data_IF_665068750503
#
_entry.id   IF_665068750503
#
_cell.length_a   1.000
_cell.length_b   1.000
_cell.length_c   1.000
_cell.angle_alpha   90.00
_cell.angle_beta   90.00
_cell.angle_gamma   90.00
#
_symmetry.space_group_name_H-M   'P 1'
#
loop_
_entity.id
_entity.type
_entity.pdbx_description
1 polymer ?
#
# COMPACT_ATOMS: atom_id res chain seq x y z
N UNK A 1 -15.02 44.08 25.65
CA UNK A 1 -14.33 43.32 24.90
C UNK A 1 -14.23 42.29 24.78
N UNK A 2 -16.08 42.13 23.67
CA UNK A 2 -16.33 40.13 23.58
C UNK A 2 -16.28 40.15 22.27
N UNK A 3 -16.10 41.19 21.56
CA UNK A 3 -15.81 41.50 19.91
C UNK A 3 -14.70 40.63 19.17
N UNK A 4 -13.49 41.25 19.67
CA UNK A 4 -12.01 40.55 19.68
C UNK A 4 -12.39 38.79 19.85
N UNK A 5 -12.98 38.34 20.77
CA UNK A 5 -12.47 36.85 21.48
C UNK A 5 -13.35 36.49 20.35
N UNK A 6 -14.80 36.65 19.42
CA UNK A 6 -15.45 35.96 18.56
C UNK A 6 -13.99 36.10 17.26
N UNK A 7 -13.23 36.80 16.98
CA UNK A 7 -12.62 36.90 15.72
C UNK A 7 -11.74 35.96 16.10
N UNK A 8 -11.33 35.41 17.05
CA UNK A 8 -9.82 34.51 17.53
C UNK A 8 -10.88 33.29 16.95
N UNK A 9 -11.86 32.81 17.18
CA UNK A 9 -12.68 31.47 17.64
C UNK A 9 -13.06 30.55 16.26
N UNK A 10 -13.57 31.85 15.56
CA UNK A 10 -13.94 32.00 14.16
C UNK A 10 -12.69 31.62 13.13
N UNK A 11 -11.07 32.09 13.00
CA UNK A 11 -10.33 31.82 13.02
C UNK A 11 -9.79 30.51 12.96
N UNK A 12 -9.90 30.02 14.41
CA UNK A 12 -9.53 28.68 14.13
C UNK A 12 -9.78 27.65 13.66
N UNK A 13 -11.12 28.05 13.57
CA UNK A 13 -12.08 27.08 12.69
C UNK A 13 -11.69 26.36 11.25
N UNK A 14 -11.20 27.95 10.56
CA UNK A 14 -10.79 27.91 9.23
C UNK A 14 -9.50 26.95 9.11
N UNK A 15 -8.44 26.54 9.76
CA UNK A 15 -7.16 26.26 9.61
C UNK A 15 -7.16 25.02 10.19
N UNK A 16 -8.51 23.98 10.27
CA UNK A 16 -8.71 23.03 9.90
C UNK A 16 -8.88 22.65 8.74
N UNK A 17 -7.29 22.04 8.29
CA UNK A 17 -7.59 21.73 7.13
C UNK A 17 -7.50 20.13 7.59
N UNK A 18 -8.88 20.02 6.93
CA UNK A 18 -9.53 18.50 6.24
C UNK A 18 -8.87 18.12 5.29
N UNK A 19 -7.80 17.06 5.68
CA UNK A 19 -6.79 16.38 4.45
C UNK A 19 -8.02 15.62 4.48
N UNK A 20 -8.86 16.21 3.29
CA UNK A 20 -9.65 15.12 2.25
C UNK A 20 -8.80 13.98 1.76
N UNK A 21 -8.61 13.23 3.02
CA UNK A 21 -7.81 11.89 2.40
C UNK A 21 -8.66 11.26 1.07
N UNK A 22 -7.71 11.38 0.03
CA UNK A 22 -7.92 10.72 -1.31
C UNK A 22 -8.48 9.10 -1.26
N UNK A 23 -9.48 8.51 -1.60
CA UNK A 23 -9.31 7.04 -1.67
C UNK A 23 -7.96 6.56 -1.85
N UNK A 24 -7.78 6.04 -0.77
CA UNK A 24 -6.39 5.08 -1.08
C UNK A 24 -6.59 4.14 -2.26
N UNK A 25 -5.79 4.26 -3.17
CA UNK A 25 -6.38 3.86 -4.96
C UNK A 25 -6.08 2.21 -4.23
N UNK A 26 -6.97 1.26 -4.97
CA UNK A 26 -6.91 -0.03 -3.95
C UNK A 26 -5.98 -0.55 -4.85
N UNK A 27 -4.86 -0.51 -4.09
CA UNK A 27 -3.07 -1.09 -4.20
C UNK A 27 -3.17 -2.91 -4.53
N UNK A 28 -4.37 -3.30 -3.92
CA UNK A 28 -4.78 -4.63 -3.54
C UNK A 28 -5.34 -5.22 -4.34
N UNK A 29 -6.12 -4.40 -5.38
CA UNK A 29 -7.42 -5.53 -6.43
C UNK A 29 -6.87 -6.63 -6.97
N UNK A 30 -5.22 -6.83 -6.94
CA UNK A 30 -4.78 -8.21 -7.55
C UNK A 30 -5.21 -9.91 -6.15
N UNK A 31 -5.22 -9.08 -5.10
CA UNK A 31 -5.86 -10.52 -4.14
C UNK A 31 -7.24 -10.93 -3.96
N UNK A 32 -7.66 -10.84 -5.28
CA UNK A 32 -9.12 -11.81 -5.67
C UNK A 32 -8.92 -12.74 -5.32
N UNK A 33 -9.95 -14.28 -4.58
CA UNK A 33 -10.00 -14.93 -4.28
C UNK A 33 -8.80 -15.75 -3.19
N UNK A 34 -8.16 -15.15 -2.67
CA UNK A 34 -7.63 -14.72 -1.22
C UNK A 34 -8.35 -15.27 -0.20
N UNK A 35 -8.64 -16.09 0.63
CA UNK A 35 -9.42 -15.86 1.97
C UNK A 35 -9.48 -14.82 2.63
N UNK A 36 -10.18 -14.27 3.15
CA UNK A 36 -10.17 -13.03 3.63
C UNK A 36 -8.98 -12.67 5.16
N UNK A 37 -8.71 -13.80 6.16
CA UNK A 37 -7.57 -13.70 6.69
C UNK A 37 -6.34 -13.88 6.21
N UNK A 38 -6.48 -14.85 4.87
CA UNK A 38 -4.56 -14.40 4.33
C UNK A 38 -4.31 -13.35 3.26
N UNK A 39 -5.84 -12.49 2.89
CA UNK A 39 -5.67 -11.07 2.55
C UNK A 39 -5.52 -10.08 3.21
N UNK A 40 -6.23 -10.78 4.34
CA UNK A 40 -5.54 -9.70 5.59
C UNK A 40 -3.85 -8.95 6.26
N UNK A 41 -3.73 -10.74 6.37
CA UNK A 41 -2.17 -11.02 6.71
C UNK A 41 -1.29 -10.92 5.67
N UNK A 42 -1.37 -10.77 4.62
CA UNK A 42 -0.41 -10.28 3.24
C UNK A 42 -0.07 -9.09 3.01
N UNK A 43 -1.36 -8.30 3.55
CA UNK A 43 -1.52 -6.77 3.21
C UNK A 43 -0.43 -6.19 4.76
N UNK A 44 -0.97 -6.70 5.77
CA UNK A 44 0.43 -6.38 6.73
C UNK A 44 1.74 -6.65 6.88
N UNK A 45 1.90 -8.00 6.23
CA UNK A 45 3.39 -8.32 6.36
C UNK A 45 3.96 -7.02 4.66
N UNK A 46 3.16 -7.03 3.57
CA UNK A 46 3.66 -5.92 2.60
C UNK A 46 3.83 -4.12 3.26
N UNK A 47 2.86 -3.91 4.25
CA UNK A 47 2.75 -2.55 4.96
C UNK A 47 4.22 -2.67 5.84
N UNK A 48 4.33 -3.72 6.94
CA UNK A 48 5.51 -3.90 7.63
C UNK A 48 6.86 -3.90 6.73
N UNK A 49 6.68 -4.93 5.76
CA UNK A 49 8.26 -4.68 4.95
C UNK A 49 8.55 -3.30 4.22
N UNK A 50 7.46 -2.54 3.62
CA UNK A 50 7.36 -1.02 2.83
C UNK A 50 8.39 -0.30 4.27
N UNK A 51 7.68 0.09 5.55
CA UNK A 51 7.49 0.92 6.93
C UNK A 51 9.34 0.31 6.99
N UNK A 52 9.62 -1.00 6.84
CA UNK A 52 10.75 -1.12 7.44
C UNK A 52 12.20 -0.43 7.16
N UNK A 53 11.79 0.82 5.76
CA UNK A 53 12.85 1.58 4.50
C UNK A 53 12.13 2.99 4.81
N UNK A 54 13.14 3.65 5.19
CA UNK A 54 12.88 5.23 5.13
C UNK A 54 12.51 6.04 3.63
N UNK A 55 13.04 5.22 2.86
CA UNK A 55 13.58 5.80 1.82
C UNK A 55 11.91 5.34 0.18
N UNK A 56 11.29 4.15 0.84
CA UNK A 56 10.46 3.49 0.33
C UNK A 56 9.34 2.97 0.79
N UNK A 57 8.58 3.86 2.08
CA UNK A 57 7.93 3.39 3.38
C UNK A 57 6.65 3.02 2.99
N UNK A 58 5.89 3.10 2.12
CA UNK A 58 4.31 2.86 1.61
C UNK A 58 4.11 2.10 0.46
N UNK A 59 3.25 0.73 0.38
CA UNK A 59 3.00 0.61 -0.25
C UNK A 59 1.91 1.28 -2.00
N UNK A 60 2.41 0.68 -2.76
CA UNK A 60 1.74 1.70 -3.98
C UNK A 60 1.85 0.64 -5.12
N UNK A 61 1.71 -0.60 -5.29
CA UNK A 61 1.45 -1.49 -5.91
C UNK A 61 1.56 -3.28 -5.42
N UNK A 62 0.33 -3.84 -5.77
CA UNK A 62 0.51 -5.09 -5.86
C UNK A 62 0.37 -6.12 -6.81
N UNK A 63 0.99 -6.66 -7.74
CA UNK A 63 0.36 -7.45 -8.58
C UNK A 63 0.58 -8.89 -8.46
N UNK A 64 -0.13 -9.71 -7.44
CA UNK A 64 -0.21 -11.27 -7.16
C UNK A 64 0.89 -11.49 -6.59
N UNK A 65 2.13 -11.56 -7.13
CA UNK A 65 3.67 -12.41 -6.60
C UNK A 65 4.56 -11.26 -6.56
N UNK A 66 4.30 -10.36 -6.73
CA UNK A 66 5.40 -8.96 -6.58
C UNK A 66 4.55 -8.03 -5.91
N UNK A 67 5.23 -6.98 -5.24
CA UNK A 67 4.71 -5.67 -4.85
C UNK A 67 5.73 -4.70 -4.76
N UNK A 68 5.34 -3.46 -4.60
CA UNK A 68 6.21 -2.12 -4.75
C UNK A 68 6.02 -1.43 -3.69
N UNK A 69 7.06 -1.15 -3.29
CA UNK A 69 6.97 0.04 -1.77
C UNK A 69 7.70 1.11 -2.80
N UNK A 70 7.40 2.56 -2.07
CA UNK A 70 7.60 3.51 -2.92
C UNK A 70 7.26 4.70 -2.01
N UNK A 71 7.54 6.29 -2.70
CA UNK A 71 7.19 7.36 -2.31
C UNK A 71 7.91 8.61 -3.36
N UNK A 72 6.84 8.95 -3.52
CA UNK A 72 6.23 10.44 -4.19
C UNK A 72 6.30 11.31 -3.21
N UNK A 73 7.16 12.22 -3.65
CA UNK A 73 7.19 13.45 -3.09
C UNK A 73 6.95 14.49 -4.49
N UNK A 74 5.84 15.70 -4.94
CA UNK A 74 5.87 16.69 -5.74
C UNK A 74 5.48 18.06 -4.85
N UNK A 75 7.59 18.29 -5.26
CA UNK A 75 7.73 19.64 -4.83
C UNK A 75 7.65 20.79 -5.78
N UNK A 76 7.26 21.88 -5.37
CA UNK A 76 7.13 22.82 -7.06
C UNK A 76 8.06 22.74 -8.28
N UNK A 77 9.49 22.28 -8.20
CA UNK A 77 10.44 22.29 -9.18
C UNK A 77 10.46 21.05 -9.55
N UNK A 78 10.16 19.97 -8.41
CA UNK A 78 10.87 18.65 -8.35
C UNK A 78 9.87 17.27 -8.00
N UNK A 79 9.59 16.52 -9.51
CA UNK A 79 8.71 15.54 -8.73
C UNK A 79 9.78 14.50 -8.33
N UNK A 80 9.59 14.20 -7.02
CA UNK A 80 10.54 12.65 -6.74
C UNK A 80 9.86 11.40 -6.77
N UNK A 81 9.82 10.39 -7.49
CA UNK A 81 9.39 9.18 -7.88
C UNK A 81 10.66 8.18 -7.36
N UNK A 82 10.63 7.30 -5.82
CA UNK A 82 11.17 5.84 -5.79
C UNK A 82 10.46 4.76 -5.94
N UNK A 83 11.02 3.66 -6.28
CA UNK A 83 9.95 2.46 -6.48
C UNK A 83 10.99 1.03 -5.73
N UNK A 84 10.64 0.55 -5.34
CA UNK A 84 11.31 -1.19 -5.15
C UNK A 84 10.84 -2.01 -5.16
N UNK A 85 10.60 -2.99 -6.19
CA UNK A 85 9.83 -3.99 -6.04
C UNK A 85 10.54 -5.12 -5.52
N UNK A 86 9.87 -5.86 -4.62
CA UNK A 86 9.60 -7.00 -4.09
C UNK A 86 9.53 -8.40 -4.54
N UNK A 87 9.89 -9.24 -4.81
CA UNK A 87 8.78 -10.46 -4.99
C UNK A 87 8.74 -11.63 -3.54
N UNK A 88 7.50 -11.87 -3.45
CA UNK A 88 6.82 -12.60 -2.45
C UNK A 88 7.82 -13.87 -2.65
N UNK A 89 7.67 -14.81 -1.78
CA UNK A 89 8.30 -15.90 -1.85
C UNK A 89 7.71 -16.80 -2.35
N UNK A 90 8.46 -18.30 -2.72
CA UNK A 90 7.90 -19.29 -3.51
C UNK A 90 7.06 -20.01 -3.09
N UNK A 91 5.78 -20.77 -2.89
CA UNK A 91 4.68 -21.71 -2.14
C UNK A 91 3.88 -20.06 -1.31
N UNK A 92 3.86 -18.95 -1.52
CA UNK A 92 3.07 -17.78 -0.86
C UNK A 92 1.68 -17.59 -1.90
N UNK A 93 0.53 -17.83 -1.21
CA UNK A 93 -0.80 -17.66 -1.71
C UNK A 93 -0.38 -16.46 -2.50
N UNK A 94 -1.42 -16.44 -4.05
CA UNK A 94 -1.78 -15.42 -4.37
C UNK A 94 -2.79 -15.21 -4.93
N UNK A 95 -3.82 -15.94 -4.77
CA UNK A 95 -4.72 -16.27 -5.48
C UNK A 95 -5.83 -17.70 -5.23
N UNK A 96 -7.21 -17.82 -5.36
CA UNK A 96 -7.61 -19.24 -5.20
C UNK A 96 -7.23 -20.57 -5.88
N UNK A 97 -6.47 -21.06 -5.09
CA UNK A 97 -6.21 -22.45 -5.32
C UNK A 97 -4.73 -21.83 -6.03
N UNK A 98 -3.96 -21.08 -6.19
CA UNK A 98 -2.71 -20.25 -6.52
C UNK A 98 -1.40 -19.83 -5.70
N UNK A 99 -0.46 -20.04 -6.35
CA UNK A 99 0.55 -19.58 -5.51
C UNK A 99 1.78 -19.21 -6.17
N UNK A 100 2.84 -18.44 -5.63
CA UNK A 100 3.70 -17.91 -6.47
C UNK A 100 5.09 -19.17 -6.76
N UNK A 101 5.35 -19.03 -7.54
CA UNK A 101 6.71 -19.82 -8.15
C UNK A 101 7.51 -18.76 -8.81
N UNK A 102 8.81 -18.70 -8.42
CA UNK A 102 9.27 -17.31 -9.60
C UNK A 102 9.53 -15.97 -9.59
N UNK A 103 7.92 -15.68 -8.85
CA UNK A 103 7.07 -14.08 -9.03
C UNK A 103 5.91 -14.20 -9.98
N UNK A 104 5.83 -15.91 -10.32
CA UNK A 104 4.43 -15.86 -11.02
C UNK A 104 3.42 -16.54 -10.08
N UNK A 105 2.45 -15.80 -10.07
CA UNK A 105 1.14 -16.33 -9.83
C UNK A 105 0.59 -17.69 -10.53
N UNK A 106 0.63 -18.79 -10.14
CA UNK A 106 0.48 -19.85 -10.95
C UNK A 106 -0.42 -21.09 -10.07
N UNK A 107 -1.29 -21.80 -10.57
CA UNK A 107 -2.23 -22.79 -10.41
C UNK A 107 -1.17 -23.65 -8.90
N UNK A 108 -1.44 -24.40 -8.01
CA UNK A 108 -1.40 -25.30 -7.20
C UNK A 108 -0.74 -26.91 -7.42
N UNK A 109 -1.44 -26.98 -8.92
CA UNK A 109 -1.24 -28.15 -9.56
C UNK A 109 -0.08 -27.93 -10.50
N UNK A 110 0.17 -26.80 -11.13
CA UNK A 110 1.46 -26.80 -11.36
C UNK A 110 2.89 -26.91 -10.92
N UNK A 111 2.75 -26.78 -9.75
CA UNK A 111 4.10 -26.77 -8.62
C UNK A 111 4.66 -28.26 -9.01
N UNK A 112 6.12 -28.00 -9.13
CA UNK A 112 7.22 -29.34 -9.59
C UNK A 112 7.42 -29.68 -7.83
N UNK A 113 6.73 -31.01 -7.32
CA UNK A 113 7.30 -31.29 -6.20
C UNK A 113 7.94 -32.58 -5.52
N UNK A 114 8.89 -32.77 -7.15
CA UNK A 114 10.29 -33.79 -7.21
C UNK A 114 11.07 -33.09 -8.32
#
# INVERSE_FOLDING_TARGET
>A
MQLALFLVVVAFTYVSCDEESEPTPDIFGEMEGLPGECKENLKKQIASECEGNQYHPTPVEFTGCQFKCGYENDYIFVKLTTRRTINLKDGTPCGQNKVCIKGNCVYACGMTFV
#
